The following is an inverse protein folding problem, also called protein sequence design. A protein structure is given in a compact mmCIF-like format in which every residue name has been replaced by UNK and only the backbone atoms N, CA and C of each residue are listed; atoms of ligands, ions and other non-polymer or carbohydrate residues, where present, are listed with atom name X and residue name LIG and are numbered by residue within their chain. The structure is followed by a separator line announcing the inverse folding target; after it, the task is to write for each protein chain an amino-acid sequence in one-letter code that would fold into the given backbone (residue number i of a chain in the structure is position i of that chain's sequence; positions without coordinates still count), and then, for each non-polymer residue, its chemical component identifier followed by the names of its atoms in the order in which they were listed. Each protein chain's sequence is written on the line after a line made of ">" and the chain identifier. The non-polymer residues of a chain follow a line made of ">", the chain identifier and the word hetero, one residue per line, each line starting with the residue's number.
data_IF_770772719127
#
_entry.id   IF_770772719127
#
_cell.length_a   1.000
_cell.length_b   1.000
_cell.length_c   1.000
_cell.angle_alpha   90.00
_cell.angle_beta   90.00
_cell.angle_gamma   90.00
#
_symmetry.space_group_name_H-M   'P 1'
#
loop_
_entity.id
_entity.type
_entity.pdbx_description
1 polymer ?
#
# COMPACT_ATOMS: atom_id res chain seq x y z
N UNK A 1 14.83 -0.52 -18.41
CA UNK A 1 14.44 -0.90 -17.09
C UNK A 1 14.00 -2.08 -17.23
N UNK A 2 14.44 -3.21 -16.26
CA UNK A 2 14.53 -4.63 -16.78
C UNK A 2 13.20 -4.87 -15.88
N UNK A 3 12.48 -6.26 -16.38
CA UNK A 3 11.30 -6.56 -15.73
C UNK A 3 11.85 -7.11 -14.44
N UNK A 4 12.87 -6.94 -14.13
CA UNK A 4 12.82 -7.63 -12.79
C UNK A 4 12.99 -6.41 -12.21
N UNK A 5 13.01 -4.96 -12.07
CA UNK A 5 12.78 -3.79 -11.45
C UNK A 5 11.53 -3.71 -11.08
N UNK A 6 10.68 -3.42 -12.72
CA UNK A 6 9.49 -3.18 -12.60
C UNK A 6 8.47 -3.96 -11.60
N UNK A 7 9.04 -5.48 -11.87
CA UNK A 7 8.02 -6.70 -10.76
C UNK A 7 8.60 -6.24 -9.26
N UNK A 8 9.68 -6.08 -8.64
CA UNK A 8 10.05 -5.19 -7.63
C UNK A 8 9.21 -4.59 -6.96
N UNK A 9 9.15 -3.10 -8.11
CA UNK A 9 8.62 -2.19 -7.51
C UNK A 9 7.33 -2.24 -7.41
N UNK A 10 6.32 -2.95 -8.51
CA UNK A 10 5.04 -3.15 -8.30
C UNK A 10 4.54 -4.42 -6.93
N UNK A 11 5.70 -5.00 -6.84
CA UNK A 11 5.67 -5.82 -5.16
C UNK A 11 5.88 -4.41 -3.80
N UNK A 12 6.18 -3.66 -3.93
CA UNK A 12 7.14 -2.89 -2.71
C UNK A 12 5.54 -2.01 -3.00
N UNK A 13 5.31 -1.34 -4.29
CA UNK A 13 3.97 -0.25 -4.08
C UNK A 13 2.65 -0.78 -4.36
N UNK A 14 2.60 -2.45 -4.00
CA UNK A 14 1.32 -3.33 -3.99
C UNK A 14 0.46 -3.07 -4.92
N UNK A 15 0.59 -2.47 -6.11
CA UNK A 15 0.21 -2.34 -7.32
C UNK A 15 -0.03 -4.12 -7.62
N UNK A 16 -1.60 -4.50 -7.11
CA UNK A 16 -1.15 -5.78 -7.09
C UNK A 16 -1.82 -6.58 -8.76
N UNK A 17 -2.22 -5.80 -9.59
CA UNK A 17 -3.00 -5.68 -11.08
C UNK A 17 -1.45 -6.47 -11.76
N UNK A 18 -0.51 -5.31 -11.72
CA UNK A 18 0.48 -5.27 -12.47
C UNK A 18 1.34 -6.31 -11.95
N UNK A 19 1.93 -6.55 -10.69
CA UNK A 19 2.68 -7.52 -10.06
C UNK A 19 1.50 -8.96 -10.44
N UNK A 20 0.61 -9.17 -10.46
CA UNK A 20 0.10 -10.75 -10.58
C UNK A 20 0.00 -10.65 -12.07
N UNK A 21 -0.33 -10.00 -13.18
CA UNK A 21 0.30 -10.07 -14.54
C UNK A 21 1.75 -10.09 -14.76
N UNK A 22 2.58 -9.54 -14.35
CA UNK A 22 4.50 -9.93 -14.34
C UNK A 22 4.29 -11.41 -14.21
N UNK A 23 3.96 -11.19 -12.65
CA UNK A 23 3.87 -12.78 -12.55
C UNK A 23 3.68 -14.07 -13.07
N UNK A 24 1.86 -13.67 -13.76
CA UNK A 24 1.80 -14.75 -14.45
C UNK A 24 2.59 -14.92 -15.87
N UNK A 25 3.21 -13.87 -16.80
CA UNK A 25 3.75 -14.23 -17.63
C UNK A 25 5.20 -14.36 -17.85
N UNK A 26 5.84 -14.30 -16.49
CA UNK A 26 6.69 -15.17 -15.95
C UNK A 26 7.00 -16.53 -15.64
N UNK A 27 5.80 -17.12 -14.90
CA UNK A 27 5.41 -18.48 -14.64
C UNK A 27 5.35 -19.34 -15.71
N UNK A 28 4.40 -18.32 -16.95
CA UNK A 28 4.17 -19.13 -18.46
C UNK A 28 5.34 -18.88 -19.14
N UNK A 29 6.22 -18.44 -18.81
CA UNK A 29 7.63 -18.09 -19.39
C UNK A 29 7.44 -17.75 -20.91
N UNK A 30 6.98 -16.22 -21.20
CA UNK A 30 6.66 -15.68 -21.67
C UNK A 30 7.66 -14.39 -21.87
N UNK A 31 7.67 -14.09 -20.93
CA UNK A 31 9.18 -13.07 -20.78
C UNK A 31 9.87 -13.61 -19.40
N UNK A 32 10.94 -13.08 -19.41
CA UNK A 32 12.24 -13.28 -18.55
C UNK A 32 12.40 -12.44 -17.68
N UNK A 33 12.87 -12.10 -16.18
CA UNK A 33 13.22 -11.25 -15.40
C UNK A 33 14.65 -10.16 -16.15
N UNK A 34 15.23 -10.43 -17.16
CA UNK A 34 16.75 -10.08 -17.61
C UNK A 34 15.40 -8.88 -18.91
N UNK A 35 14.35 -9.42 -19.54
CA UNK A 35 13.94 -9.28 -20.76
C UNK A 35 14.17 -7.06 -20.08
N UNK A 36 14.05 -6.25 -20.85
CA UNK A 36 13.45 -5.07 -20.84
C UNK A 36 12.20 -4.82 -21.26
N UNK A 37 11.57 -3.78 -19.94
CA UNK A 37 10.23 -3.67 -20.00
C UNK A 37 9.47 -3.26 -21.21
N UNK A 38 10.34 -2.74 -22.55
CA UNK A 38 9.83 -2.53 -23.45
C UNK A 38 9.14 -3.98 -24.50
N UNK A 39 9.29 -5.19 -23.90
CA UNK A 39 9.19 -6.87 -24.50
C UNK A 39 7.52 -6.62 -24.01
N UNK A 40 7.45 -6.17 -22.99
CA UNK A 40 5.83 -6.26 -22.17
C UNK A 40 4.82 -6.65 -22.67
N UNK A 41 4.17 -7.39 -23.36
CA UNK A 41 2.92 -7.17 -23.68
C UNK A 41 1.97 -8.12 -22.62
N UNK A 42 0.84 -7.20 -22.25
CA UNK A 42 0.09 -7.85 -21.04
C UNK A 42 -1.22 -8.48 -21.82
N UNK A 43 -1.21 -7.96 -23.23
CA UNK A 43 -2.33 -8.85 -24.20
C UNK A 43 -1.75 -10.63 -24.21
N UNK A 44 -0.85 -11.04 -23.98
CA UNK A 44 -0.26 -12.22 -23.78
C UNK A 44 -0.77 -12.94 -22.60
N UNK A 45 -1.19 -12.14 -21.60
CA UNK A 45 -1.43 -12.63 -20.26
C UNK A 45 -3.06 -13.63 -20.47
N UNK A 46 -3.60 -14.68 -20.06
CA UNK A 46 -4.79 -15.12 -19.40
C UNK A 46 -5.43 -14.15 -18.80
N UNK A 47 -5.99 -13.33 -18.76
CA UNK A 47 -6.82 -12.22 -17.95
C UNK A 47 -7.78 -13.14 -16.88
N UNK A 48 -8.10 -13.83 -17.30
CA UNK A 48 -8.54 -14.66 -16.55
C UNK A 48 -8.25 -15.09 -15.59
N UNK A 49 -7.36 -16.13 -15.62
CA UNK A 49 -5.99 -16.44 -14.74
C UNK A 49 -5.85 -15.56 -13.66
N UNK A 50 -5.41 -14.57 -14.32
CA UNK A 50 -4.91 -13.25 -13.30
C UNK A 50 -6.15 -12.85 -12.70
N UNK A 51 -7.22 -12.62 -13.27
CA UNK A 51 -7.68 -12.02 -12.18
C UNK A 51 -8.43 -13.38 -11.25
N UNK A 52 -8.25 -14.76 -11.21
CA UNK A 52 -8.72 -15.44 -10.35
C UNK A 52 -6.84 -15.42 -9.26
N UNK A 53 -5.90 -15.07 -9.97
CA UNK A 53 -5.01 -15.07 -9.17
C UNK A 53 -5.20 -13.92 -8.42
N UNK A 54 -5.28 -12.74 -8.65
CA UNK A 54 -5.64 -11.53 -7.75
C UNK A 54 -6.60 -11.64 -6.13
N UNK A 55 -7.67 -12.30 -6.75
CA UNK A 55 -8.84 -12.55 -5.73
C UNK A 55 -8.44 -13.99 -4.62
N UNK A 56 -7.77 -14.51 -5.11
CA UNK A 56 -7.36 -15.52 -4.25
C UNK A 56 -6.01 -14.62 -3.32
N UNK A 57 -5.23 -14.10 -3.81
CA UNK A 57 -4.03 -13.18 -3.29
C UNK A 57 -2.85 -14.16 -2.92
N UNK A 58 -2.81 -14.64 -4.91
CA UNK A 58 -1.57 -15.40 -4.66
C UNK A 58 -0.17 -14.98 -4.17
N UNK A 59 0.10 -13.50 -4.85
CA UNK A 59 1.17 -12.97 -4.35
C UNK A 59 1.52 -12.28 -2.53
N UNK A 60 0.37 -12.94 -2.08
CA UNK A 60 0.13 -12.38 -0.35
C UNK A 60 0.07 -11.28 0.10
N UNK A 61 -0.35 -10.09 -0.74
CA UNK A 61 -0.48 -8.73 -0.95
C UNK A 61 -1.40 -8.59 1.10
N UNK A 62 -0.84 -8.42 1.52
CA UNK A 62 -1.17 -7.59 2.51
C UNK A 62 -1.70 -5.78 2.44
N UNK A 63 -3.23 -5.88 2.09
CA UNK A 63 -3.69 -4.64 2.11
C UNK A 63 -3.23 -3.73 3.29
N UNK A 64 -1.69 -2.59 3.05
CA UNK A 64 -2.24 -2.06 4.50
C UNK A 64 -2.60 -0.36 4.18
N UNK A 65 -3.62 -0.35 4.39
CA UNK A 65 -4.54 1.14 4.76
C UNK A 65 -4.27 2.02 5.49
N UNK A 66 -4.00 3.04 5.53
CA UNK A 66 -3.89 4.23 6.28
C UNK A 66 -5.02 4.58 7.59
N UNK A 67 -5.01 5.07 8.60
CA UNK A 67 -6.21 5.25 8.93
C UNK A 67 -5.79 6.67 10.32
N UNK A 68 -6.75 7.55 9.85
CA UNK A 68 -6.90 9.03 10.66
C UNK A 68 -7.78 8.51 11.81
N UNK A 69 -6.83 8.35 13.61
CA UNK A 69 -7.50 8.17 14.34
C UNK A 69 -7.50 9.91 15.06
N UNK A 70 -8.74 9.94 15.62
CA UNK A 70 -8.55 11.22 16.43
C UNK A 70 -8.15 11.39 17.82
N UNK A 71 -6.79 11.85 18.54
CA UNK A 71 -6.71 11.67 19.57
C UNK A 71 -7.76 12.54 20.67
N UNK A 72 -7.87 13.90 20.67
CA UNK A 72 -8.79 14.70 20.98
C UNK A 72 -9.10 15.89 20.22
N UNK A 73 -9.56 16.59 20.16
CA UNK A 73 -9.72 17.94 19.73
C UNK A 73 -9.05 18.77 18.68
N UNK A 74 -9.28 18.91 17.30
CA UNK A 74 -8.11 19.20 16.58
C UNK A 74 -7.15 18.26 15.65
N UNK A 75 -6.76 17.42 17.11
CA UNK A 75 -5.64 16.42 16.68
C UNK A 75 -5.96 14.80 16.63
N UNK A 76 -4.96 14.44 15.52
CA UNK A 76 -5.43 13.44 14.99
C UNK A 76 -3.79 12.47 14.84
N UNK A 77 -3.92 11.08 14.88
CA UNK A 77 -2.72 10.54 14.07
C UNK A 77 -2.80 9.76 13.10
N UNK A 78 -2.20 9.62 11.86
CA UNK A 78 -2.19 8.21 10.84
C UNK A 78 -1.37 7.43 11.18
N UNK A 79 -1.70 6.29 11.00
CA UNK A 79 -1.58 5.07 11.53
C UNK A 79 -1.45 4.06 10.48
N UNK A 80 -0.88 3.29 9.90
CA UNK A 80 -0.58 2.18 8.85
C UNK A 80 -1.26 1.12 9.28
N UNK A 81 -2.27 0.25 8.82
CA UNK A 81 -2.33 -1.09 9.51
C UNK A 81 -2.72 -2.06 8.68
N UNK A 82 -2.88 -3.47 8.48
CA UNK A 82 -3.95 -3.63 7.45
C UNK A 82 -5.27 -3.89 7.70
N UNK A 83 -5.84 -3.28 8.99
CA UNK A 83 -6.91 -2.92 9.43
C UNK A 83 -7.72 -1.98 10.13
N UNK A 84 -8.91 -1.57 9.55
CA UNK A 84 -9.53 -0.74 10.90
C UNK A 84 -9.15 -1.17 12.35
N UNK A 85 -9.50 -2.54 12.46
CA UNK A 85 -9.97 -2.71 13.75
C UNK A 85 -8.35 -2.98 14.09
N UNK A 86 -7.37 -3.30 13.53
CA UNK A 86 -5.71 -3.33 13.92
C UNK A 86 -5.34 -2.21 14.69
N UNK A 87 -5.62 -0.75 13.49
CA UNK A 87 -5.36 0.36 13.72
C UNK A 87 -5.61 1.16 15.42
N UNK A 88 -7.19 0.65 15.57
CA UNK A 88 -7.78 0.92 16.57
C UNK A 88 -7.18 0.54 17.59
N UNK A 89 -6.39 -0.72 18.16
CA UNK A 89 -6.48 -1.96 18.41
C UNK A 89 -4.51 -1.49 19.16
N UNK A 90 -4.10 -0.85 18.14
CA UNK A 90 -2.56 -0.22 18.29
C UNK A 90 -3.06 1.01 18.66
N UNK A 91 -3.54 1.78 18.54
CA UNK A 91 -3.88 3.18 18.94
C UNK A 91 -4.45 3.10 20.57
N UNK A 92 -5.34 2.25 20.77
CA UNK A 92 -5.13 2.08 22.05
C UNK A 92 -4.63 1.44 23.04
N UNK A 93 -3.32 0.78 22.82
CA UNK A 93 -1.83 0.12 23.18
C UNK A 93 -1.02 1.21 23.26
N UNK A 94 -1.11 1.92 22.23
CA UNK A 94 -0.13 3.07 22.44
C UNK A 94 -0.65 4.34 23.04
N UNK A 95 -1.71 4.49 23.16
CA UNK A 95 -2.06 5.62 23.65
C UNK A 95 -3.40 6.08 24.90
N UNK A 96 -3.47 4.51 25.71
CA UNK A 96 -4.38 4.28 26.59
C UNK A 96 -5.28 4.75 27.03
N UNK A 97 -6.39 5.00 25.32
CA UNK A 97 -7.44 4.95 25.00
C UNK A 97 -8.40 4.72 23.73
N UNK A 98 -9.76 5.01 23.50
CA UNK A 98 -10.10 4.29 22.54
C UNK A 98 -10.10 5.65 21.85
N UNK A 99 -9.61 5.71 20.21
CA UNK A 99 -9.80 7.08 18.93
C UNK A 99 -10.83 7.77 19.36
N UNK A 100 -11.66 8.87 19.59
CA UNK A 100 -13.00 8.89 18.86
C UNK A 100 -13.45 8.83 17.78
N UNK A 101 -12.86 8.48 16.79
CA UNK A 101 -13.05 8.22 15.44
C UNK A 101 -12.22 7.98 14.47
N UNK A 102 -12.04 7.13 13.39
CA UNK A 102 -11.33 6.37 12.95
C UNK A 102 -12.27 5.93 11.83
N UNK A 103 -10.91 7.01 10.40
CA UNK A 103 -11.65 6.94 9.00
C UNK A 103 -10.38 6.57 8.15
N UNK A 104 -10.88 5.75 7.45
CA UNK A 104 -9.55 4.94 6.43
C UNK A 104 -9.68 6.16 5.00
N UNK A 105 -7.95 6.84 4.63
CA UNK A 105 -8.13 7.11 3.56
C UNK A 105 -7.61 6.83 2.29
N UNK A 106 -7.57 7.22 1.25
CA UNK A 106 -6.51 6.50 0.26
C UNK A 106 -5.47 6.51 0.54
N UNK A 107 -4.65 5.49 -0.48
CA UNK A 107 -2.99 5.67 -0.43
C UNK A 107 -2.42 7.25 -1.52
N UNK A 108 -3.23 7.02 -2.04
CA UNK A 108 -3.11 8.30 -3.20
C UNK A 108 -3.72 9.49 -2.84
N UNK A 109 -3.84 9.58 -1.72
CA UNK A 109 -3.83 10.94 -1.48
C UNK A 109 -2.60 11.89 -0.84
N UNK A 110 -2.40 12.83 -1.43
CA UNK A 110 -1.31 13.35 -1.13
C UNK A 110 -1.21 14.91 -0.21
N UNK A 111 -0.51 15.04 0.45
CA UNK A 111 -0.27 15.79 1.95
C UNK A 111 0.75 16.87 2.27
N UNK A 112 0.86 17.96 2.27
CA UNK A 112 1.98 18.77 2.29
C UNK A 112 2.73 18.31 3.62
N UNK A 113 3.92 17.77 3.55
CA UNK A 113 5.03 17.45 4.54
C UNK A 113 6.02 18.87 4.82
N UNK A 114 5.94 19.98 5.12
CA UNK A 114 6.87 20.65 5.14
C UNK A 114 6.84 21.66 3.96
N UNK A 115 7.91 21.94 2.94
CA UNK A 115 7.31 22.86 1.73
C UNK A 115 7.23 21.37 0.30
N UNK A 116 7.45 20.16 0.87
CA UNK A 116 6.47 18.81 0.07
C UNK A 116 5.48 18.52 0.25
N UNK A 117 5.16 17.41 -1.07
CA UNK A 117 4.16 17.18 -1.03
C UNK A 117 4.77 15.14 -1.71
N UNK A 118 3.70 14.57 -0.71
CA UNK A 118 3.78 13.00 -0.19
C UNK A 118 2.69 12.68 -0.34
N UNK A 119 2.37 11.33 -1.24
CA UNK A 119 1.20 10.40 -1.17
C UNK A 119 1.35 9.72 0.16
N UNK A 120 0.19 9.23 0.73
CA UNK A 120 0.43 8.21 1.71
C UNK A 120 1.05 6.66 1.00
N UNK A 121 0.39 6.44 -0.29
CA UNK A 121 1.90 5.22 -0.73
C UNK A 121 3.13 5.30 -0.88
N UNK A 122 3.46 6.60 -1.27
CA UNK A 122 5.09 7.06 -0.67
C UNK A 122 5.51 6.70 0.15
N UNK A 123 4.76 7.26 1.45
CA UNK A 123 5.50 7.83 2.82
C UNK A 123 5.15 6.56 3.43
N UNK A 124 4.05 5.28 3.23
CA UNK A 124 4.11 3.82 3.54
C UNK A 124 5.69 2.86 3.09
N UNK A 125 6.39 3.47 1.66
CA UNK A 125 7.98 2.72 2.06
C UNK A 125 8.72 3.36 3.01
N UNK A 126 8.90 4.24 3.96
CA UNK A 126 9.42 4.60 4.89
C UNK A 126 9.41 3.83 5.97
N UNK A 127 8.42 2.80 6.31
CA UNK A 127 8.41 1.97 7.10
C UNK A 127 8.43 0.39 6.76
N UNK A 128 9.02 -0.27 7.81
CA UNK A 128 9.42 -1.92 7.11
C UNK A 128 8.15 -3.09 8.34
N UNK A 129 7.48 -1.87 9.24
CA UNK A 129 6.77 -2.76 10.22
C UNK A 129 5.29 -2.15 10.25
N UNK A 130 4.24 -2.72 10.25
CA UNK A 130 2.76 -2.81 10.51
C UNK A 130 2.41 -3.34 12.02
N UNK A 131 1.15 -2.90 12.85
CA UNK A 131 0.79 -1.65 12.36
C UNK A 131 1.77 -0.33 12.85
N UNK A 132 2.19 1.05 12.45
CA UNK A 132 2.87 2.22 12.97
C UNK A 132 2.10 3.24 13.01
N UNK A 133 2.57 4.15 13.53
CA UNK A 133 2.17 5.81 13.35
C UNK A 133 3.04 5.90 12.49
N UNK A 134 2.66 6.89 11.20
CA UNK A 134 2.95 7.91 10.54
C UNK A 134 2.82 8.82 10.71
N UNK A 135 2.40 9.84 11.06
CA UNK A 135 2.65 11.04 11.66
C UNK A 135 1.59 11.38 12.54
N UNK A 136 1.42 12.42 13.13
CA UNK A 136 0.65 13.21 13.60
C UNK A 136 -0.78 14.62 13.11
N UNK A 137 -1.27 15.39 12.71
CA UNK A 137 -2.20 16.15 12.18
C UNK A 137 -2.75 16.97 13.03
N UNK A 138 -2.66 18.39 13.54
CA UNK A 138 -3.62 19.36 13.80
C UNK A 138 -4.08 20.55 12.92
N UNK A 139 -5.22 20.01 12.66
CA UNK A 139 -6.69 20.82 11.87
C UNK A 139 -6.22 22.16 12.97
N UNK A 140 -5.82 22.83 12.19
CA UNK A 140 -5.62 25.00 12.72
C UNK A 140 -7.41 24.71 12.19
N UNK A 141 -7.90 25.86 13.24
CA UNK A 141 -9.40 25.94 12.68
C UNK A 141 -9.04 27.77 12.58
#
# INVERSE_FOLDING_TARGET
>A
MLVKELYLQSLQLEESPLAHYIFHLLKEKKISLTDDISQLNFDEADHQKVGEMIENNVLGFHKIGIYSLKLKHNEYVFIFANSKQRAIQFFTETFGHTPVNCHEYSLDYELTRGNDVISFRKMRMEFERFPVVAGFFNRVG
#
